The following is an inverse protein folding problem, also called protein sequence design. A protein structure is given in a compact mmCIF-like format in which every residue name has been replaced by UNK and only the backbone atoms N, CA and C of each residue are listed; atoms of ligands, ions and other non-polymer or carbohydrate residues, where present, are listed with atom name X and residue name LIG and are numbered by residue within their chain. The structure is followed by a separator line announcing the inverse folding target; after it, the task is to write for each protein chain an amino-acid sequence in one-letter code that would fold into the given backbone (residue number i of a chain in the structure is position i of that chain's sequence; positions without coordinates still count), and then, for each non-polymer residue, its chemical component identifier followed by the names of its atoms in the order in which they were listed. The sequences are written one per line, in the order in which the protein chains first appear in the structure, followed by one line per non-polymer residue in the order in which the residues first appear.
data_IF_861303343180
#
_entry.id   IF_861303343180
#
_cell.length_a   1.000
_cell.length_b   1.000
_cell.length_c   1.000
_cell.angle_alpha   90.00
_cell.angle_beta   90.00
_cell.angle_gamma   90.00
#
_symmetry.space_group_name_H-M   'P 1'
#
loop_
_entity.id
_entity.type
_entity.pdbx_description
1 polymer ?
#
# COMPACT_ATOMS: atom_id res chain seq x y z
N UNK A 1 19.74 -3.16 43.58
CA UNK A 1 20.04 -1.98 42.74
C UNK A 1 18.09 -1.75 42.60
N UNK A 2 17.33 -0.64 42.42
CA UNK A 2 16.03 -0.96 41.72
C UNK A 2 15.26 -1.91 41.44
N UNK A 3 16.28 -1.98 40.37
CA UNK A 3 15.96 -3.14 39.27
C UNK A 3 15.89 -4.69 40.03
N UNK A 4 16.22 -4.80 40.89
CA UNK A 4 16.54 -6.27 41.83
C UNK A 4 15.25 -6.68 42.56
N UNK A 5 14.37 -5.47 42.57
CA UNK A 5 13.39 -5.80 43.98
C UNK A 5 12.04 -5.10 43.07
N UNK A 6 12.48 -4.18 42.02
CA UNK A 6 11.05 -3.83 41.67
C UNK A 6 11.21 -2.92 39.82
N UNK A 7 9.89 -2.98 39.22
CA UNK A 7 10.53 -2.46 37.69
C UNK A 7 10.15 -1.01 37.78
N UNK A 8 11.21 -0.47 37.04
CA UNK A 8 11.05 1.03 36.59
C UNK A 8 10.56 1.22 35.53
N UNK A 9 9.12 1.90 35.40
CA UNK A 9 8.32 2.76 34.33
C UNK A 9 8.73 2.64 32.85
N UNK A 10 8.42 2.31 32.13
CA UNK A 10 8.99 2.22 30.26
C UNK A 10 8.64 4.33 30.40
N UNK A 11 9.57 4.85 30.03
CA UNK A 11 9.71 6.41 29.82
C UNK A 11 10.54 6.93 31.14
N UNK A 12 11.23 6.43 31.76
CA UNK A 12 11.43 7.40 33.09
C UNK A 12 13.19 7.32 32.92
N UNK A 13 13.42 8.50 32.59
CA UNK A 13 15.03 8.64 32.03
C UNK A 13 15.65 9.08 33.24
N UNK A 14 15.53 8.88 34.46
CA UNK A 14 16.75 9.32 35.43
C UNK A 14 16.10 10.76 36.38
N UNK A 15 15.22 10.99 35.80
CA UNK A 15 14.82 12.45 36.60
C UNK A 15 15.05 13.44 35.25
N UNK A 16 15.38 13.83 34.37
CA UNK A 16 15.47 14.30 33.20
C UNK A 16 14.05 15.06 32.45
N UNK A 17 13.61 15.92 31.80
CA UNK A 17 12.53 15.99 31.27
C UNK A 17 12.38 15.02 30.06
N UNK A 18 11.23 13.58 29.64
CA UNK A 18 11.56 13.25 29.05
C UNK A 18 11.01 12.77 27.76
N UNK A 19 12.21 12.40 26.63
CA UNK A 19 12.19 12.48 25.33
C UNK A 19 10.57 12.97 24.92
N UNK A 20 9.64 12.09 24.81
CA UNK A 20 8.42 12.23 24.59
C UNK A 20 7.80 13.65 24.93
N UNK A 21 8.53 14.07 25.82
CA UNK A 21 7.96 15.58 26.41
C UNK A 21 8.60 16.74 25.81
N UNK A 22 9.80 16.63 25.74
CA UNK A 22 10.87 17.26 24.84
C UNK A 22 10.50 17.44 23.81
N UNK A 23 10.13 16.43 22.75
CA UNK A 23 9.88 17.12 21.47
C UNK A 23 8.51 17.11 21.22
N UNK A 24 8.75 18.73 19.92
CA UNK A 24 7.07 19.13 19.54
C UNK A 24 6.11 17.89 19.32
N UNK A 25 4.96 18.22 19.43
CA UNK A 25 4.13 16.90 18.91
C UNK A 25 4.09 17.24 17.57
N UNK A 26 3.42 16.00 16.55
CA UNK A 26 3.68 15.96 15.18
C UNK A 26 2.47 16.88 14.61
N UNK A 27 2.58 17.78 13.98
CA UNK A 27 1.81 18.99 13.30
C UNK A 27 0.66 18.15 12.70
N UNK A 28 -0.88 18.65 12.61
CA UNK A 28 -1.40 18.33 11.31
C UNK A 28 -3.03 17.52 12.42
N UNK A 29 -3.42 16.83 11.51
CA UNK A 29 -4.43 15.81 11.90
C UNK A 29 -4.89 14.85 11.16
N UNK A 30 -5.25 13.57 11.50
CA UNK A 30 -5.94 12.57 10.74
C UNK A 30 -7.08 13.11 9.96
N UNK A 31 -7.38 12.83 9.01
CA UNK A 31 -8.57 13.00 8.38
C UNK A 31 -9.69 11.79 8.46
N UNK A 32 -10.52 11.54 9.36
CA UNK A 32 -11.64 10.45 9.62
C UNK A 32 -12.10 10.48 7.79
N UNK A 33 -12.40 11.18 7.01
CA UNK A 33 -12.74 11.12 5.54
C UNK A 33 -12.11 10.83 4.47
N UNK A 34 -10.56 10.26 5.08
CA UNK A 34 -9.67 9.79 3.73
C UNK A 34 -10.04 8.41 3.38
N UNK A 35 -10.42 8.11 1.46
CA UNK A 35 -10.04 7.02 1.48
C UNK A 35 -8.74 6.69 0.94
N UNK A 36 -8.43 5.14 1.75
CA UNK A 36 -6.83 4.89 1.25
C UNK A 36 -7.75 3.74 0.31
N UNK A 37 -6.34 3.44 -0.25
CA UNK A 37 -6.40 2.67 -1.44
C UNK A 37 -5.42 1.79 -1.29
N UNK A 38 -5.64 0.40 -1.66
CA UNK A 38 -4.62 -0.40 -1.61
C UNK A 38 -3.87 -0.39 -2.80
N UNK A 39 -2.64 -0.69 -3.18
CA UNK A 39 -1.99 -0.59 -3.85
C UNK A 39 -0.95 -1.69 -4.74
N UNK A 40 -1.26 -1.90 -5.64
CA UNK A 40 -0.82 -3.61 -6.71
C UNK A 40 0.31 -2.78 -7.45
N UNK A 41 1.16 -2.92 -7.48
CA UNK A 41 2.34 -2.88 -8.52
C UNK A 41 2.40 -3.65 -9.89
N UNK A 42 2.03 -3.10 -10.95
CA UNK A 42 2.60 -3.97 -12.41
C UNK A 42 3.28 -5.12 -12.42
N UNK A 43 4.66 -5.26 -11.83
CA UNK A 43 5.26 -6.05 -11.45
C UNK A 43 4.46 -7.60 -10.85
N UNK A 44 4.17 -7.42 -9.61
CA UNK A 44 2.69 -8.23 -9.15
C UNK A 44 2.00 -8.95 -9.79
N UNK A 45 0.97 -8.41 -10.99
CA UNK A 45 0.34 -8.72 -11.75
C UNK A 45 1.06 -9.91 -12.74
N UNK A 46 2.21 -9.17 -13.14
CA UNK A 46 2.91 -10.11 -14.14
C UNK A 46 3.31 -11.18 -13.79
N UNK A 47 3.57 -11.14 -12.03
CA UNK A 47 4.14 -12.63 -12.03
C UNK A 47 3.13 -13.50 -11.92
N UNK A 48 1.60 -12.75 -11.34
CA UNK A 48 0.40 -13.68 -10.96
C UNK A 48 -0.85 -14.15 -12.30
N UNK A 49 -0.37 -13.30 -13.28
CA UNK A 49 -1.03 -13.43 -14.69
C UNK A 49 0.32 -13.68 -15.99
N UNK A 50 0.76 -14.45 -15.57
CA UNK A 50 1.92 -14.96 -16.52
C UNK A 50 1.44 -15.65 -18.12
N UNK A 51 0.26 -15.94 -18.10
CA UNK A 51 -0.57 -16.02 -19.27
C UNK A 51 -1.20 -14.62 -20.02
N UNK A 52 -1.45 -14.04 -19.07
CA UNK A 52 -2.32 -12.77 -19.73
C UNK A 52 -3.82 -12.72 -19.25
N UNK A 53 -4.47 -11.32 -19.72
CA UNK A 53 -6.05 -11.87 -19.92
C UNK A 53 -6.48 -11.01 -19.15
N UNK A 54 -7.72 -10.65 -18.56
CA UNK A 54 -8.43 -9.63 -18.07
C UNK A 54 -7.99 -10.02 -16.06
N UNK A 55 -8.12 -8.71 -15.59
CA UNK A 55 -7.58 -8.85 -14.82
C UNK A 55 -8.98 -7.95 -13.87
N UNK A 56 -9.83 -8.42 -13.06
CA UNK A 56 -10.64 -8.08 -12.36
C UNK A 56 -9.96 -7.78 -10.92
N UNK A 57 -11.25 -6.74 -9.87
CA UNK A 57 -10.96 -6.75 -8.62
C UNK A 57 -10.36 -7.92 -8.04
N UNK A 58 -11.99 -8.74 -8.23
CA UNK A 58 -12.13 -10.04 -7.47
C UNK A 58 -10.45 -11.37 -8.06
N UNK A 59 -10.43 -10.69 -9.44
CA UNK A 59 -9.44 -12.04 -9.51
C UNK A 59 -8.28 -11.39 -8.78
N UNK A 60 -7.88 -10.41 -8.48
CA UNK A 60 -6.44 -10.07 -7.02
C UNK A 60 -6.94 -10.45 -6.06
N UNK A 61 -7.88 -10.18 -5.38
CA UNK A 61 -8.55 -10.95 -4.16
C UNK A 61 -8.34 -12.31 -4.52
N UNK A 62 -8.75 -12.89 -5.58
CA UNK A 62 -8.54 -14.48 -5.37
C UNK A 62 -7.59 -15.14 -5.21
N UNK A 63 -6.61 -14.18 -6.06
CA UNK A 63 -4.95 -14.56 -5.91
C UNK A 63 -4.38 -14.02 -4.77
N UNK A 64 -4.78 -13.58 -3.70
CA UNK A 64 -4.06 -12.78 -2.62
C UNK A 64 -3.29 -11.68 -2.36
N UNK A 65 -3.50 -10.60 -3.95
CA UNK A 65 -2.92 -9.42 -4.27
C UNK A 65 -3.63 -8.57 -3.61
N UNK A 66 -4.98 -8.06 -3.68
CA UNK A 66 -5.29 -7.37 -2.30
C UNK A 66 -6.61 -7.91 -1.54
N UNK A 67 -6.70 -7.40 -0.42
CA UNK A 67 -8.40 -7.65 0.35
C UNK A 67 -9.48 -6.72 -0.10
N UNK A 68 -10.69 -7.43 0.26
CA UNK A 68 -12.31 -7.16 0.23
C UNK A 68 -12.46 -5.93 0.26
N UNK A 69 -11.68 -5.16 1.52
CA UNK A 69 -12.04 -4.44 2.33
C UNK A 69 -11.86 -2.89 2.10
N UNK A 70 -10.90 -2.43 1.16
CA UNK A 70 -10.45 -1.24 0.56
C UNK A 70 -10.32 -1.01 -1.42
N UNK A 71 -10.47 0.32 -1.97
CA UNK A 71 -10.71 0.77 -3.29
C UNK A 71 -8.90 -0.22 -3.57
N UNK A 72 -8.86 -0.63 -4.56
CA UNK A 72 -7.53 -0.62 -5.57
C UNK A 72 -6.76 0.24 -6.49
N UNK A 73 -5.56 0.91 -6.18
CA UNK A 73 -5.51 1.65 -7.06
C UNK A 73 -3.80 0.59 -7.67
N UNK A 74 -3.80 0.71 -8.87
CA UNK A 74 -2.61 0.08 -9.88
C UNK A 74 -1.65 1.57 -10.02
N UNK A 75 -0.07 0.66 -9.40
CA UNK A 75 0.99 1.09 -9.74
C UNK A 75 1.84 0.90 -10.61
N UNK A 76 2.87 1.80 -11.17
CA UNK A 76 3.80 1.26 -12.51
C UNK A 76 5.15 0.95 -11.72
N UNK A 77 5.30 0.52 -10.16
CA UNK A 77 6.53 -0.65 -9.99
C UNK A 77 6.99 -1.38 -11.15
N UNK A 78 8.07 -1.76 -11.73
CA UNK A 78 8.35 -2.97 -11.94
C UNK A 78 8.32 -3.28 -13.39
N UNK A 79 8.25 -4.00 -14.49
CA UNK A 79 7.93 -4.14 -15.44
C UNK A 79 6.57 -5.33 -16.16
N UNK A 80 5.93 -4.85 -17.30
CA UNK A 80 4.88 -6.00 -17.39
C UNK A 80 5.03 -6.09 -19.12
N UNK A 81 5.09 -7.67 -19.51
CA UNK A 81 5.55 -8.50 -20.60
C UNK A 81 4.52 -8.98 -21.10
N UNK A 82 3.21 -9.01 -20.65
CA UNK A 82 2.20 -9.69 -20.77
C UNK A 82 1.37 -8.79 -21.20
N UNK A 83 -0.08 -9.12 -22.12
CA UNK A 83 -1.08 -8.16 -22.34
C UNK A 83 -2.42 -8.68 -21.33
N UNK A 84 -2.62 -7.69 -20.67
CA UNK A 84 -3.84 -7.81 -19.29
C UNK A 84 -4.21 -6.75 -19.53
N UNK A 85 -5.80 -6.97 -19.59
CA UNK A 85 -6.68 -6.01 -19.19
C UNK A 85 -7.09 -5.71 -17.84
N UNK A 86 -6.35 -4.62 -17.19
CA UNK A 86 -7.34 -4.43 -16.06
C UNK A 86 -8.22 -3.29 -15.36
N UNK A 87 -9.01 -3.69 -14.93
CA UNK A 87 -10.24 -3.08 -14.31
C UNK A 87 -9.89 -3.01 -12.92
N UNK A 88 -10.19 -1.57 -12.70
CA UNK A 88 -9.63 -1.12 -10.96
C UNK A 88 -9.88 0.07 -10.87
N UNK A 89 -9.59 0.91 -9.62
CA UNK A 89 -10.65 2.26 -8.95
C UNK A 89 -9.63 3.71 -9.50
N UNK A 90 -8.41 2.79 -9.28
CA UNK A 90 -7.09 3.82 -9.65
C UNK A 90 -6.18 3.53 -10.43
N UNK A 91 -5.69 4.31 -11.46
CA UNK A 91 -3.97 3.79 -11.96
C UNK A 91 -3.37 5.01 -11.32
N UNK A 92 -1.80 4.71 -11.61
CA UNK A 92 -0.94 6.18 -11.48
C UNK A 92 -0.63 6.08 -13.28
N UNK A 93 -0.05 7.57 -13.65
CA UNK A 93 0.00 7.52 -14.64
C UNK A 93 1.25 6.59 -14.99
N UNK A 94 2.09 6.40 -15.11
CA UNK A 94 3.16 5.12 -15.25
C UNK A 94 2.76 3.70 -15.08
N UNK A 95 1.70 3.32 -14.49
CA UNK A 95 1.37 2.20 -14.78
C UNK A 95 0.28 2.30 -15.90
N UNK A 96 -0.71 3.63 -16.38
CA UNK A 96 -1.19 3.61 -17.25
C UNK A 96 -0.26 2.82 -18.82
N UNK A 97 0.75 3.90 -18.82
CA UNK A 97 2.00 4.18 -19.91
C UNK A 97 2.77 2.67 -20.19
N UNK A 98 2.53 1.75 -18.92
CA UNK A 98 3.12 0.50 -18.99
C UNK A 98 2.49 -0.53 -19.67
N UNK A 99 1.26 -0.29 -18.95
CA UNK A 99 -0.02 -1.11 -19.48
C UNK A 99 -0.15 -0.67 -20.63
N UNK A 100 -0.20 0.04 -21.56
CA UNK A 100 -0.56 0.33 -23.20
C UNK A 100 0.41 -0.03 -23.90
N UNK A 101 2.11 0.22 -23.25
CA UNK A 101 2.98 -0.35 -23.74
C UNK A 101 3.26 -1.92 -24.46
N UNK A 102 2.49 -2.73 -22.82
CA UNK A 102 2.16 -4.06 -23.26
C UNK A 102 1.37 -4.58 -24.15
N UNK A 103 0.41 -3.41 -24.67
CA UNK A 103 -0.57 -3.55 -25.19
C UNK A 103 -2.40 -4.02 -24.94
N UNK A 104 -1.87 -3.81 -23.64
CA UNK A 104 -2.89 -4.29 -22.79
C UNK A 104 -4.17 -2.80 -22.85
N UNK A 105 -5.09 -3.29 -21.52
CA UNK A 105 -6.12 -1.79 -21.71
C UNK A 105 -6.28 -1.52 -20.05
N UNK A 106 -6.23 -0.51 -19.38
CA UNK A 106 -6.66 -0.15 -18.59
C UNK A 106 -8.25 0.65 -18.34
N UNK A 107 -9.27 0.20 -17.76
CA UNK A 107 -10.66 0.46 -17.40
C UNK A 107 -10.97 0.96 -15.79
N UNK A 108 -11.22 2.12 -15.70
CA UNK A 108 -11.36 2.59 -14.33
C UNK A 108 -12.87 2.34 -13.96
N UNK A 109 -13.37 1.85 -12.83
CA UNK A 109 -14.48 1.75 -12.32
C UNK A 109 -15.04 3.03 -11.43
#
# INVERSE_FOLDING_TARGET
GTRARNTVRAGFEGGQLPLVMRLPKLRGFKNPARIEYQAVNVSTINALFPKGGDVTVADLIAKGAVRDSLPVKVLGNGEIDVKVSVTAHAFSSSAVDKITAAGGTTNVL
#
